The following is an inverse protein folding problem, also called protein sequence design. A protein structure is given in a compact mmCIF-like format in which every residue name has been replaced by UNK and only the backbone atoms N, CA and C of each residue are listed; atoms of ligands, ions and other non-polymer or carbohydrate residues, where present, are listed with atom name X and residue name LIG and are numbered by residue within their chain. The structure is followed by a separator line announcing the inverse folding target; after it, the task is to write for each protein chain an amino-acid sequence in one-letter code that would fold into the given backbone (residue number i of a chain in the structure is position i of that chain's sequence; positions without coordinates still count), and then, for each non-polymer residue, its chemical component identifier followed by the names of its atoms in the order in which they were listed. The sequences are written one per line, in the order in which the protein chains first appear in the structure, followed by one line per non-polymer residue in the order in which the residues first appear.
data_IF_158693943145
#
_entry.id   IF_158693943145
#
_cell.length_a   1.000
_cell.length_b   1.000
_cell.length_c   1.000
_cell.angle_alpha   90.00
_cell.angle_beta   90.00
_cell.angle_gamma   90.00
#
_symmetry.space_group_name_H-M   'P 1'
#
loop_
_entity.id
_entity.type
_entity.pdbx_description
1 polymer ?
#
# COMPACT_ATOMS: atom_id res chain seq x y z
N UNK A 1 -23.38 2.86 -4.29
CA UNK A 1 -22.52 3.58 -5.06
C UNK A 1 -21.21 3.00 -5.18
N UNK A 2 -20.52 3.38 -6.46
CA UNK A 2 -18.99 3.15 -6.59
C UNK A 2 -18.07 3.89 -6.43
N UNK A 3 -16.86 4.18 -5.76
CA UNK A 3 -15.85 4.69 -5.48
C UNK A 3 -14.59 4.06 -5.50
N UNK A 4 -13.98 5.04 -6.39
CA UNK A 4 -12.56 4.52 -6.82
C UNK A 4 -11.28 4.78 -6.18
N UNK A 5 -10.86 3.97 -5.70
CA UNK A 5 -9.72 3.54 -4.85
C UNK A 5 -8.44 3.39 -5.46
N UNK A 6 -7.63 4.69 -5.74
CA UNK A 6 -6.69 4.99 -6.56
C UNK A 6 -5.34 4.62 -5.54
N UNK A 7 -4.68 3.74 -5.76
CA UNK A 7 -3.73 3.40 -4.64
C UNK A 7 -2.12 2.72 -5.19
N UNK A 8 -1.06 2.86 -4.32
CA UNK A 8 -0.14 2.08 -4.38
C UNK A 8 0.36 1.62 -3.39
N UNK A 9 0.56 0.50 -2.94
CA UNK A 9 1.47 -0.08 -2.26
C UNK A 9 2.54 0.60 -1.13
N UNK A 10 3.36 1.43 -1.74
CA UNK A 10 4.08 2.10 -1.10
C UNK A 10 3.88 3.17 -0.21
N UNK A 11 2.52 3.60 0.01
CA UNK A 11 1.69 4.73 1.12
C UNK A 11 1.31 3.82 1.68
N UNK A 12 1.83 4.42 3.09
CA UNK A 12 1.35 3.85 4.52
C UNK A 12 -0.43 4.18 4.47
N UNK A 13 -0.85 5.59 3.63
CA UNK A 13 -2.31 5.84 3.59
C UNK A 13 -3.01 4.35 2.92
N UNK A 14 -2.45 3.86 1.88
CA UNK A 14 -2.99 2.96 1.35
C UNK A 14 -3.39 1.56 2.32
N UNK A 15 -2.45 1.22 2.63
CA UNK A 15 -2.86 0.41 4.03
C UNK A 15 -3.59 0.27 4.89
N UNK A 16 -3.79 1.86 5.47
CA UNK A 16 -4.83 2.27 6.37
C UNK A 16 -6.08 2.09 5.67
N UNK A 17 -6.13 2.91 4.89
CA UNK A 17 -7.37 3.02 4.13
C UNK A 17 -8.22 1.45 3.78
N UNK A 18 -7.10 0.88 3.25
CA UNK A 18 -7.52 -0.64 2.88
C UNK A 18 -7.94 -1.38 4.09
N UNK A 19 -7.54 -1.64 5.13
CA UNK A 19 -7.63 -2.04 6.46
C UNK A 19 -9.24 -1.80 7.06
N UNK A 20 -10.14 0.11 6.37
CA UNK A 20 -10.86 0.07 7.13
C UNK A 20 -12.02 0.54 5.97
N UNK A 21 -11.75 0.08 4.43
CA UNK A 21 -12.47 -0.09 3.69
C UNK A 21 -13.61 -1.24 3.91
N UNK A 22 -13.62 -2.20 4.74
CA UNK A 22 -14.85 -3.25 4.88
C UNK A 22 -15.94 -2.79 5.71
N UNK A 23 -15.27 -2.03 7.25
CA UNK A 23 -16.37 -1.27 7.88
C UNK A 23 -17.00 -0.38 7.21
N UNK A 24 -16.76 0.58 6.08
CA UNK A 24 -16.83 1.52 5.27
C UNK A 24 -18.15 0.88 4.49
N UNK A 25 -18.07 0.04 3.42
CA UNK A 25 -18.64 -0.65 2.55
C UNK A 25 -19.75 -1.32 3.67
N UNK A 26 -19.69 -1.78 4.58
CA UNK A 26 -20.97 -2.28 5.59
C UNK A 26 -21.56 -1.43 6.08
N UNK A 27 -21.18 -0.52 6.70
CA UNK A 27 -21.79 0.97 6.73
C UNK A 27 -22.55 1.54 5.85
N UNK A 28 -22.36 2.23 4.78
CA UNK A 28 -22.65 3.03 3.73
C UNK A 28 -23.45 2.35 2.30
N UNK A 29 -23.08 1.03 2.34
CA UNK A 29 -23.39 -0.06 1.33
C UNK A 29 -23.10 0.73 -0.15
N UNK A 30 -21.88 1.77 0.31
CA UNK A 30 -20.83 1.69 -1.21
C UNK A 30 -19.74 0.67 -1.32
N UNK A 31 -19.36 0.45 -2.80
CA UNK A 31 -18.12 -1.01 -3.27
C UNK A 31 -16.88 0.26 -3.55
N UNK A 32 -16.01 -0.23 -3.06
CA UNK A 32 -14.79 0.36 -3.67
C UNK A 32 -13.91 -0.43 -4.80
N UNK A 33 -13.71 0.11 -5.77
CA UNK A 33 -12.76 -0.05 -7.08
C UNK A 33 -11.46 0.20 -7.31
N UNK A 34 -11.13 -0.92 -6.71
CA UNK A 34 -9.59 -0.68 -6.61
C UNK A 34 -8.41 -0.61 -8.22
N UNK A 35 -7.52 0.59 -8.06
CA UNK A 35 -7.38 1.22 -9.77
C UNK A 35 -5.74 1.35 -9.43
N UNK A 36 -5.22 0.35 -9.27
CA UNK A 36 -3.25 0.52 -9.14
C UNK A 36 -3.02 2.04 -9.60
N UNK A 37 -1.96 2.41 -9.17
CA UNK A 37 -1.26 3.25 -9.77
C UNK A 37 0.29 3.93 -9.03
N UNK A 38 1.30 4.34 -9.86
CA UNK A 38 2.43 4.00 -9.81
C UNK A 38 2.72 5.53 -9.10
N UNK A 39 3.24 5.72 -7.77
CA UNK A 39 2.91 7.23 -7.03
C UNK A 39 3.97 7.55 -7.31
N UNK A 40 5.40 6.76 -7.41
CA UNK A 40 6.74 7.28 -7.95
C UNK A 40 6.65 8.13 -9.38
N UNK A 41 5.85 7.58 -10.42
CA UNK A 41 5.65 7.74 -11.47
C UNK A 41 4.65 9.18 -11.99
N UNK A 42 3.98 9.65 -11.01
CA UNK A 42 2.59 10.47 -11.30
C UNK A 42 3.76 11.89 -10.39
N UNK A 43 4.56 11.57 -9.39
CA UNK A 43 5.28 12.63 -8.68
C UNK A 43 6.36 13.25 -9.64
N UNK A 44 6.77 12.03 -10.90
CA UNK A 44 7.85 12.49 -11.92
C UNK A 44 7.29 13.20 -12.85
N UNK A 45 5.91 12.94 -13.07
CA UNK A 45 5.36 13.30 -14.74
C UNK A 45 4.40 14.81 -14.08
N UNK A 46 4.64 14.95 -12.63
CA UNK A 46 3.47 16.18 -12.56
C UNK A 46 4.45 17.13 -12.08
N UNK A 47 5.66 17.22 -12.00
CA UNK A 47 7.17 17.68 -11.21
C UNK A 47 7.26 18.14 -9.89
N UNK A 48 6.08 17.18 -9.58
CA UNK A 48 6.50 17.13 -7.82
C UNK A 48 7.40 16.21 -7.14
N UNK A 49 6.94 16.15 -5.83
CA UNK A 49 8.42 15.21 -4.84
C UNK A 49 7.46 14.57 -3.61
N UNK A 50 7.86 13.10 -3.49
CA UNK A 50 7.05 12.81 -2.28
C UNK A 50 7.04 13.42 -0.83
N UNK A 51 6.07 13.11 -0.72
CA UNK A 51 5.69 14.50 1.17
C UNK A 51 7.14 14.49 2.15
N UNK A 52 8.23 13.14 2.19
CA UNK A 52 8.61 13.29 3.02
C UNK A 52 10.07 14.19 2.50
N UNK A 53 10.02 14.43 1.03
CA UNK A 53 11.24 15.21 0.65
C UNK A 53 10.51 16.40 0.66
N UNK A 54 9.59 16.73 -0.41
CA UNK A 54 8.74 18.12 -0.55
C UNK A 54 8.79 19.14 0.80
N UNK A 55 8.91 17.88 2.40
CA UNK A 55 8.94 18.97 3.49
C UNK A 55 9.91 18.58 4.19
N UNK A 56 10.76 18.01 4.11
CA UNK A 56 11.97 18.09 4.66
C UNK A 56 13.16 18.95 5.43
N UNK A 57 12.80 20.17 5.28
CA UNK A 57 13.35 21.38 5.28
C UNK A 57 11.81 22.29 6.64
N UNK A 58 10.65 21.53 6.66
CA UNK A 58 9.64 22.03 7.07
C UNK A 58 9.41 21.60 9.15
N UNK A 59 9.81 22.56 9.50
CA UNK A 59 10.50 22.30 11.25
C UNK A 59 8.86 21.25 11.69
N UNK A 60 9.07 20.36 12.42
CA UNK A 60 8.23 19.26 13.29
C UNK A 60 7.26 18.91 12.41
N UNK A 61 7.26 18.71 10.65
CA UNK A 61 6.40 18.40 10.00
C UNK A 61 6.47 16.92 10.04
N UNK A 62 7.55 16.28 10.20
CA UNK A 62 8.17 14.61 10.08
C UNK A 62 7.33 14.24 11.03
N UNK A 63 7.96 14.73 12.02
CA UNK A 63 7.65 14.09 13.51
C UNK A 63 6.11 14.63 14.13
N UNK A 64 5.35 15.51 13.49
CA UNK A 64 3.91 15.22 13.62
C UNK A 64 3.39 14.45 12.69
N UNK A 65 3.78 14.35 11.27
CA UNK A 65 3.47 12.94 10.24
C UNK A 65 3.33 11.68 11.56
N UNK A 66 4.62 11.02 11.77
CA UNK A 66 4.44 9.85 12.64
C UNK A 66 3.43 10.16 13.55
N UNK A 67 3.36 10.96 14.61
CA UNK A 67 2.74 10.92 15.82
C UNK A 67 1.26 11.33 14.87
N UNK A 68 0.71 11.44 14.06
CA UNK A 68 -0.71 11.26 13.43
C UNK A 68 -0.94 9.94 12.92
N UNK A 69 0.26 9.24 12.37
CA UNK A 69 0.37 7.64 12.15
C UNK A 69 -0.08 6.64 13.19
N UNK A 70 0.80 7.04 14.66
CA UNK A 70 0.11 6.44 16.11
C UNK A 70 -0.71 6.27 16.41
N UNK A 71 -1.51 7.87 16.54
CA UNK A 71 -2.76 8.01 16.59
C UNK A 71 -4.07 6.83 15.61
N UNK A 72 -3.89 7.10 14.72
CA UNK A 72 -4.51 6.60 13.68
C UNK A 72 -4.55 5.08 13.70
N UNK A 73 -2.99 4.34 13.88
CA UNK A 73 -3.10 3.33 14.20
C UNK A 73 -3.87 2.87 15.82
N UNK A 74 -3.95 3.62 16.53
CA UNK A 74 -4.60 3.08 18.06
C UNK A 74 -5.69 3.31 17.74
N UNK A 75 -6.35 4.48 17.39
CA UNK A 75 -7.54 4.41 17.34
C UNK A 75 -8.52 2.91 16.49
N UNK A 76 -7.76 2.85 15.01
CA UNK A 76 -7.95 1.71 14.70
C UNK A 76 -7.78 0.40 14.54
N UNK A 77 -6.91 0.43 16.16
CA UNK A 77 -6.81 -0.80 16.50
C UNK A 77 -6.08 -1.86 15.79
N UNK A 78 -4.97 -1.26 14.94
CA UNK A 78 -4.44 -1.82 13.67
C UNK A 78 -2.89 -2.23 14.02
N UNK A 79 -3.40 -2.83 14.93
CA UNK A 79 -2.15 -3.69 15.57
C UNK A 79 -1.22 -4.44 15.08
N UNK A 80 -1.29 -4.74 13.84
CA UNK A 80 -0.06 -5.36 13.23
C UNK A 80 0.78 -4.17 12.30
N UNK A 81 0.37 -2.97 11.85
CA UNK A 81 1.00 -2.21 11.58
C UNK A 81 2.55 -2.13 11.72
N UNK A 82 3.43 -1.91 10.51
CA UNK A 82 4.28 -1.66 11.34
C UNK A 82 5.55 -1.07 9.78
N UNK A 83 6.35 0.39 10.51
CA UNK A 83 6.50 1.27 9.56
C UNK A 83 7.83 0.53 8.88
N UNK A 84 7.85 0.01 7.46
CA UNK A 84 9.01 -0.78 6.77
C UNK A 84 10.28 -0.37 6.89
N UNK A 85 11.47 -0.84 7.03
CA UNK A 85 12.67 -0.64 7.23
C UNK A 85 13.17 -0.29 5.99
N UNK A 86 12.52 -0.97 4.81
CA UNK A 86 12.94 -0.70 3.95
C UNK A 86 12.26 0.67 2.58
N UNK A 87 11.30 1.46 3.38
CA UNK A 87 10.97 2.82 2.41
C UNK A 87 11.66 3.76 1.97
N UNK A 88 11.66 4.38 1.06
CA UNK A 88 10.73 4.53 0.10
C UNK A 88 10.71 2.95 -0.75
N UNK A 89 10.07 2.44 -1.01
CA UNK A 89 10.01 0.97 -1.67
C UNK A 89 9.54 1.34 -3.72
N UNK A 90 10.22 0.72 -4.06
CA UNK A 90 9.89 0.72 -5.72
C UNK A 90 9.07 -0.28 -5.70
N UNK A 91 7.95 0.26 -6.20
CA UNK A 91 7.00 -0.62 -6.56
C UNK A 91 5.97 -0.97 -7.93
N UNK A 92 6.92 -0.55 -8.76
CA UNK A 92 6.09 -1.25 -10.18
C UNK A 92 6.16 -2.02 -10.50
N UNK A 93 6.77 -3.49 -9.79
CA UNK A 93 6.19 -4.56 -10.14
C UNK A 93 5.65 -5.37 -9.79
N UNK A 94 5.03 -4.64 -8.08
CA UNK A 94 4.12 -4.92 -7.38
C UNK A 94 2.85 -4.70 -7.99
N UNK A 95 2.79 -3.40 -8.87
CA UNK A 95 1.33 -2.68 -9.19
C UNK A 95 1.33 -3.48 -10.87
N UNK A 96 2.20 -3.90 -11.28
CA UNK A 96 1.83 -5.17 -12.41
C UNK A 96 1.50 -5.95 -12.09
N UNK A 97 1.77 -6.57 -10.84
CA UNK A 97 1.29 -7.96 -10.54
C UNK A 97 -0.24 -7.88 -9.83
N UNK A 98 -0.56 -6.48 -9.44
CA UNK A 98 -1.87 -6.50 -8.99
C UNK A 98 -2.72 -6.16 -9.83
N UNK A 99 -2.22 -5.65 -11.56
CA UNK A 99 -3.40 -5.45 -12.85
C UNK A 99 -3.04 -6.66 -13.25
N UNK A 100 -2.04 -8.17 -13.17
CA UNK A 100 -1.99 -9.26 -13.55
C UNK A 100 -3.38 -9.89 -12.40
N UNK A 101 -3.29 -9.54 -11.37
CA UNK A 101 -4.42 -10.48 -10.22
C UNK A 101 -5.25 -10.01 -10.56
N UNK A 102 -6.27 -8.82 -11.08
CA UNK A 102 -7.41 -8.41 -11.09
C UNK A 102 -8.16 -9.12 -12.93
N UNK A 103 -7.07 -8.98 -13.82
CA UNK A 103 -7.62 -9.70 -14.73
C UNK A 103 -7.43 -12.05 -14.80
N UNK A 104 -7.08 -11.96 -13.68
CA UNK A 104 -6.58 -13.48 -13.42
C UNK A 104 -7.70 -14.09 -11.92
N UNK A 105 -8.59 -12.79 -11.60
CA UNK A 105 -9.55 -12.64 -10.41
C UNK A 105 -9.34 -13.38 -8.77
N UNK A 106 -8.13 -13.03 -8.71
CA UNK A 106 -6.94 -13.07 -7.94
C UNK A 106 -7.14 -12.22 -7.11
N UNK A 107 -7.23 -10.62 -6.77
CA UNK A 107 -6.36 -9.55 -6.44
C UNK A 107 -6.65 -9.38 -5.08
N UNK A 108 -7.82 -9.75 -4.69
CA UNK A 108 -8.03 -9.73 -3.11
C UNK A 108 -6.92 -10.51 -2.49
N UNK A 109 -6.85 -11.85 -2.36
CA UNK A 109 -5.34 -12.49 -1.90
C UNK A 109 -4.39 -11.86 -2.53
N UNK A 110 -4.09 -11.30 -3.70
CA UNK A 110 -3.02 -10.87 -4.26
C UNK A 110 -2.88 -9.41 -3.30
N UNK A 111 -3.46 -8.80 -3.23
CA UNK A 111 -3.59 -7.17 -2.65
C UNK A 111 -3.15 -7.69 -1.08
N UNK A 112 -3.78 -8.22 -0.10
CA UNK A 112 -3.84 -8.50 1.21
C UNK A 112 -2.77 -8.86 1.14
N UNK A 113 -2.21 -10.04 0.85
CA UNK A 113 -0.50 -10.68 0.62
C UNK A 113 0.68 -9.33 0.56
N UNK A 114 0.02 -8.70 -0.58
CA UNK A 114 1.56 -7.76 -0.71
C UNK A 114 1.64 -6.76 0.42
N UNK A 115 0.46 -5.85 0.52
CA UNK A 115 0.27 -5.26 1.29
C UNK A 115 0.39 -5.47 3.28
N UNK A 116 0.01 -6.27 3.46
CA UNK A 116 0.78 -7.19 4.67
C UNK A 116 2.19 -7.12 4.87
N UNK A 117 2.47 -8.02 3.50
CA UNK A 117 4.44 -8.13 3.28
C UNK A 117 5.10 -6.90 3.82
N UNK A 118 4.60 -5.75 3.21
CA UNK A 118 5.27 -4.14 3.43
C UNK A 118 5.04 -3.89 4.43
N UNK A 119 3.54 -3.40 5.31
CA UNK A 119 2.91 -2.94 6.28
C UNK A 119 2.72 -3.22 7.76
N UNK A 120 3.48 -4.81 7.24
CA UNK A 120 2.98 -5.59 8.59
C UNK A 120 4.41 -6.90 9.06
N UNK A 121 4.71 -6.96 8.10
CA UNK A 121 5.73 -7.71 7.84
C UNK A 121 7.26 -7.70 7.59
N UNK A 122 7.32 -5.92 7.29
CA UNK A 122 8.71 -5.77 7.21
C UNK A 122 9.78 -6.49 5.86
N UNK A 123 8.89 -6.76 4.94
CA UNK A 123 9.44 -7.40 3.41
C UNK A 123 10.07 -6.27 2.52
N UNK A 124 11.02 -6.62 1.90
CA UNK A 124 11.54 -5.94 0.86
C UNK A 124 10.90 -5.84 -0.15
N UNK A 125 9.89 -5.33 -0.42
CA UNK A 125 9.13 -5.87 -2.01
C UNK A 125 9.54 -4.91 -3.25
N UNK A 126 10.38 -4.24 -2.73
CA UNK A 126 10.99 -3.83 -3.75
C UNK A 126 12.48 -4.82 -4.62
N UNK A 127 12.56 -5.81 -4.51
CA UNK A 127 13.23 -6.75 -4.50
C UNK A 127 12.37 -8.11 -5.21
N UNK A 128 13.02 -8.53 -6.53
CA UNK A 128 11.93 -9.31 -7.01
C UNK A 128 11.91 -10.95 -6.37
N UNK A 129 13.31 -10.89 -5.96
CA UNK A 129 12.94 -12.37 -5.40
C UNK A 129 12.29 -12.62 -3.95
N UNK A 130 12.35 -11.28 -2.80
CA UNK A 130 11.61 -11.23 -2.15
C UNK A 130 10.11 -11.43 -2.08
N UNK A 131 9.59 -10.72 -3.46
CA UNK A 131 8.58 -10.30 -3.82
C UNK A 131 7.93 -11.67 -4.26
N UNK A 132 8.44 -12.69 -4.72
CA UNK A 132 8.35 -13.90 -5.21
C UNK A 132 8.09 -15.09 -4.32
N UNK A 133 9.16 -14.80 -3.31
CA UNK A 133 8.70 -15.67 -2.21
C UNK A 133 7.70 -15.08 -1.56
N UNK A 134 7.34 -14.25 -1.30
CA UNK A 134 6.09 -13.97 -0.49
C UNK A 134 4.71 -14.45 -1.16
N UNK A 135 4.78 -14.49 -2.48
CA UNK A 135 4.04 -14.73 -3.54
C UNK A 135 3.66 -16.26 -3.35
N UNK A 136 5.17 -17.09 -3.22
CA UNK A 136 5.04 -18.29 -3.63
C UNK A 136 4.42 -18.82 -1.70
N UNK A 137 4.99 -18.03 -1.14
CA UNK A 137 3.99 -18.46 0.24
C UNK A 137 2.71 -18.53 0.57
N UNK A 138 2.21 -17.75 -0.44
CA UNK A 138 0.62 -17.32 -0.19
C UNK A 138 0.12 -18.46 -1.58
N UNK A 139 0.68 -19.45 -1.89
CA UNK A 139 0.11 -20.20 -3.23
C UNK A 139 -0.06 -19.34 -4.40
N UNK A 140 0.63 -18.08 -4.92
CA UNK A 140 0.73 -17.94 -6.01
C UNK A 140 1.84 -18.48 -6.71
N UNK A 141 1.19 -19.13 -8.44
CA UNK A 141 2.01 -19.09 -9.58
C UNK A 141 3.27 -17.94 -10.35
N UNK A 142 4.07 -17.96 -9.67
CA UNK A 142 5.08 -16.76 -10.00
C UNK A 142 5.84 -17.10 -10.97
N UNK A 143 5.46 -18.68 -12.03
CA UNK A 143 6.32 -18.70 -13.23
C UNK A 143 5.62 -18.26 -14.23
N UNK A 144 4.07 -18.18 -14.21
CA UNK A 144 3.18 -17.34 -15.74
C UNK A 144 3.62 -15.81 -15.31
#
# INVERSE_FOLDING_TARGET
MIVDFIFDVASPNTYFAHKLIPDFEKRTGASFRYIPCLLGGIHKLTNNQPPFIAYANCKNKSDYQMIEIERFVKQHKLTKYKFNSHFPPVTIQVQRGAIAAQKLNVFDEYFECVISAMWENDKNISDINVLKEVLEQNNFDVAS
#
